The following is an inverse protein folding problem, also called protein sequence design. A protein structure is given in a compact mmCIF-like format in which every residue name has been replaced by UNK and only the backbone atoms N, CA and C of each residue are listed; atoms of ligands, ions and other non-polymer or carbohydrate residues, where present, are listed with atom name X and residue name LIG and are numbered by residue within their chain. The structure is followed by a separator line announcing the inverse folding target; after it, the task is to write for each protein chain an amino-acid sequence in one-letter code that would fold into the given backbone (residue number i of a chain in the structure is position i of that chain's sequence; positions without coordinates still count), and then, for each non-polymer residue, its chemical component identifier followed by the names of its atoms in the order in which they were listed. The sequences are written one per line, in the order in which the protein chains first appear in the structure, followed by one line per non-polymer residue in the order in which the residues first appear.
data_IF_217093519176
#
_entry.id   IF_217093519176
#
_cell.length_a   1.000
_cell.length_b   1.000
_cell.length_c   1.000
_cell.angle_alpha   90.00
_cell.angle_beta   90.00
_cell.angle_gamma   90.00
#
_symmetry.space_group_name_H-M   'P 1'
#
loop_
_entity.id
_entity.type
_entity.pdbx_description
1 polymer ?
#
# COMPACT_ATOMS: atom_id res chain seq x y z
N UNK A 1 1.80 15.74 4.19
CA UNK A 1 1.02 15.21 5.44
C UNK A 1 -0.54 15.42 5.05
N UNK A 2 -0.99 16.66 4.98
CA UNK A 2 -2.77 16.81 5.59
C UNK A 2 -3.10 15.73 3.94
N UNK A 3 -2.40 15.81 2.81
CA UNK A 3 -3.01 14.89 1.82
C UNK A 3 -2.89 13.59 2.36
N UNK A 4 -1.97 13.46 2.75
CA UNK A 4 -2.62 11.38 3.27
C UNK A 4 -3.33 11.59 4.20
N UNK A 5 -3.35 12.41 5.02
CA UNK A 5 -4.08 12.39 6.82
C UNK A 5 -5.51 12.61 5.95
N UNK A 6 -5.99 13.20 4.97
CA UNK A 6 -7.49 13.61 4.37
C UNK A 6 -7.61 11.96 3.48
N UNK A 7 -7.04 11.82 3.01
CA UNK A 7 -7.44 10.41 1.88
C UNK A 7 -7.66 9.43 2.83
N UNK A 8 -6.69 9.03 4.06
CA UNK A 8 -6.96 8.01 5.26
C UNK A 8 -8.73 8.00 5.49
N UNK A 9 -8.75 9.84 6.19
CA UNK A 9 -10.22 9.91 6.78
C UNK A 9 -11.12 9.86 6.10
N UNK A 10 -10.97 10.12 4.82
CA UNK A 10 -12.06 10.34 3.73
C UNK A 10 -12.68 8.18 3.49
N UNK A 11 -11.51 7.79 3.36
CA UNK A 11 -11.77 6.53 3.28
C UNK A 11 -12.05 5.61 4.88
N UNK A 12 -11.55 5.86 5.97
CA UNK A 12 -12.52 5.22 7.10
C UNK A 12 -13.71 5.84 7.20
N UNK A 13 -14.48 7.23 6.55
CA UNK A 13 -15.42 7.91 6.92
C UNK A 13 -16.34 6.66 5.77
N UNK A 14 -16.28 6.23 4.45
CA UNK A 14 -16.70 5.69 3.67
C UNK A 14 -16.98 4.17 3.92
N UNK A 15 -15.79 3.75 4.75
CA UNK A 15 -16.10 2.15 5.34
C UNK A 15 -17.12 2.01 6.31
N UNK A 16 -16.77 3.07 7.74
CA UNK A 16 -17.18 3.22 8.43
C UNK A 16 -19.07 3.82 8.23
N UNK A 17 -19.23 4.31 7.01
CA UNK A 17 -20.23 4.69 6.57
C UNK A 17 -21.79 3.68 5.78
N UNK A 18 -20.80 3.33 4.72
CA UNK A 18 -21.40 1.69 4.13
C UNK A 18 -21.74 0.59 5.25
N UNK A 19 -20.73 0.55 6.13
CA UNK A 19 -21.06 -1.05 7.44
C UNK A 19 -22.38 -0.30 8.23
N UNK A 20 -22.25 0.98 8.49
CA UNK A 20 -23.17 1.56 9.69
C UNK A 20 -24.31 1.06 8.82
N UNK A 21 -24.50 1.73 7.39
CA UNK A 21 -25.90 1.66 6.59
C UNK A 21 -26.53 0.56 6.21
N UNK A 22 -25.40 -0.46 6.32
CA UNK A 22 -25.88 -1.96 6.11
C UNK A 22 -26.47 -2.46 7.42
N UNK A 23 -25.20 -2.66 8.73
CA UNK A 23 -25.69 -3.12 9.49
C UNK A 23 -26.39 -2.66 10.82
N UNK A 24 -26.48 -1.11 10.74
CA UNK A 24 -26.99 -0.14 11.69
C UNK A 24 -26.25 -0.32 12.99
N UNK A 25 -25.72 -1.06 12.88
CA UNK A 25 -24.35 -0.58 14.11
C UNK A 25 -23.20 -0.47 13.99
N UNK A 26 -22.93 0.49 15.22
CA UNK A 26 -21.53 1.36 15.92
C UNK A 26 -20.57 0.00 15.76
N UNK A 27 -20.85 -0.96 16.24
CA UNK A 27 -19.82 -1.62 16.88
C UNK A 27 -19.38 -2.94 15.36
N UNK A 28 -20.33 -2.74 14.45
CA UNK A 28 -19.50 -3.43 13.12
C UNK A 28 -18.59 -2.20 12.29
N UNK A 29 -19.16 -1.09 12.26
CA UNK A 29 -18.43 -0.03 11.29
C UNK A 29 -16.87 0.41 11.92
N UNK A 30 -16.70 0.29 13.27
CA UNK A 30 -15.88 0.38 14.43
C UNK A 30 -14.71 -0.81 14.17
N UNK A 31 -14.97 -2.16 13.84
CA UNK A 31 -14.56 -3.39 13.76
C UNK A 31 -14.10 -2.88 11.52
N UNK A 32 -14.87 -2.66 11.08
CA UNK A 32 -14.18 -2.76 9.44
C UNK A 32 -12.77 -1.12 9.52
N UNK A 33 -13.45 -0.50 10.10
CA UNK A 33 -12.54 0.87 10.42
C UNK A 33 -10.93 0.12 10.89
N UNK A 34 -11.16 -0.57 11.83
CA UNK A 34 -9.73 -1.29 11.92
C UNK A 34 -9.38 -2.05 11.20
N UNK A 35 -10.04 -3.54 10.33
CA UNK A 35 -10.06 -4.13 9.24
C UNK A 35 -9.08 -3.52 8.17
N UNK A 36 -9.50 -2.02 7.64
CA UNK A 36 -8.96 -1.37 6.39
C UNK A 36 -7.27 -1.27 6.83
N UNK A 37 -6.41 -0.74 7.53
CA UNK A 37 -5.42 -0.47 7.62
C UNK A 37 -4.30 -2.17 7.60
N UNK A 38 -5.34 -3.14 8.37
CA UNK A 38 -4.76 -4.52 8.36
C UNK A 38 -4.51 -5.31 6.71
N UNK A 39 -6.03 -4.99 5.99
CA UNK A 39 -6.01 -5.31 4.88
C UNK A 39 -5.01 -4.38 3.89
N UNK A 40 -4.97 -3.48 3.67
CA UNK A 40 -3.71 -2.59 3.41
C UNK A 40 -2.38 -3.34 3.58
N UNK A 41 -2.19 -3.49 4.72
CA UNK A 41 -0.66 -4.35 5.05
C UNK A 41 -0.79 -5.53 4.92
N UNK A 42 -2.15 -6.70 4.51
CA UNK A 42 -1.74 -7.83 4.21
C UNK A 42 -2.14 -7.70 2.74
N UNK A 43 -2.45 -6.99 2.41
CA UNK A 43 -2.84 -6.87 0.51
C UNK A 43 -1.05 -6.72 0.15
N UNK A 44 -0.57 -5.14 0.93
CA UNK A 44 0.91 -5.59 0.61
C UNK A 44 1.82 -6.48 0.42
N UNK A 45 1.68 -6.93 1.99
CA UNK A 45 2.88 -8.09 2.25
C UNK A 45 2.46 -9.50 1.07
N UNK A 46 0.80 -9.79 0.98
CA UNK A 46 0.65 -10.54 -0.31
C UNK A 46 1.17 -10.53 -1.41
N UNK A 47 1.06 -8.97 -2.01
CA UNK A 47 1.43 -8.15 -3.17
C UNK A 47 3.00 -8.64 -3.54
N UNK A 48 3.72 -8.44 -2.28
CA UNK A 48 5.12 -8.39 -2.30
C UNK A 48 5.32 -9.68 -2.18
N UNK A 49 4.87 -10.79 -1.60
CA UNK A 49 5.18 -12.22 -1.63
C UNK A 49 5.07 -12.98 -2.94
N UNK A 50 3.58 -12.27 -3.56
CA UNK A 50 3.69 -12.93 -4.71
C UNK A 50 4.14 -12.22 -6.23
N UNK A 51 4.80 -11.20 -5.96
CA UNK A 51 5.35 -10.63 -6.77
C UNK A 51 7.12 -11.36 -6.73
N UNK A 52 6.99 -11.27 -5.80
CA UNK A 52 8.80 -11.68 -4.97
C UNK A 52 8.98 -13.57 -6.04
N UNK A 53 7.74 -14.26 -6.27
CA UNK A 53 7.68 -15.73 -6.66
C UNK A 53 7.20 -15.39 -8.24
N UNK A 54 7.54 -14.68 -8.24
CA UNK A 54 6.92 -14.04 -10.14
C UNK A 54 7.98 -13.63 -10.73
N UNK A 55 8.65 -12.80 -9.78
CA UNK A 55 10.26 -11.99 -10.25
C UNK A 55 11.68 -12.81 -9.85
N UNK A 56 11.05 -14.52 -9.33
CA UNK A 56 12.22 -15.34 -9.50
C UNK A 56 12.40 -15.42 -11.59
N UNK A 57 11.99 -14.84 -12.11
CA UNK A 57 12.47 -14.78 -13.70
C UNK A 57 13.47 -13.61 -13.00
N UNK A 58 14.58 -13.72 -14.46
CA UNK A 58 15.75 -13.81 -13.87
C UNK A 58 16.21 -12.36 -13.69
N UNK A 59 16.50 -11.89 -12.75
CA UNK A 59 17.37 -10.26 -12.37
C UNK A 59 18.56 -10.18 -12.97
N UNK A 60 18.16 -9.17 -13.90
CA UNK A 60 19.57 -8.68 -14.89
C UNK A 60 20.62 -8.19 -13.86
N UNK A 61 21.74 -9.13 -13.54
CA UNK A 61 22.52 -8.98 -13.31
C UNK A 61 23.14 -8.01 -13.92
N UNK A 62 22.45 -6.79 -14.39
CA UNK A 62 23.12 -5.75 -15.36
C UNK A 62 24.02 -4.44 -14.34
N UNK A 63 25.15 -4.93 -14.27
CA UNK A 63 26.29 -4.44 -14.41
C UNK A 63 26.11 -2.34 -13.98
N UNK A 64 25.88 -2.22 -13.24
CA UNK A 64 26.31 -0.72 -12.71
C UNK A 64 27.82 -0.15 -13.28
N UNK A 65 28.02 0.49 -14.71
CA UNK A 65 29.05 0.58 -15.28
C UNK A 65 29.72 2.13 -13.92
N UNK A 66 30.74 1.44 -13.91
CA UNK A 66 31.76 2.31 -13.23
C UNK A 66 31.97 3.92 -13.74
N UNK A 67 31.62 3.77 -14.62
CA UNK A 67 32.12 4.81 -15.93
C UNK A 67 30.79 6.13 -15.55
N UNK A 68 29.84 6.24 -15.04
CA UNK A 68 28.86 7.34 -14.92
C UNK A 68 29.67 8.34 -14.27
N UNK A 69 30.84 8.59 -13.36
CA UNK A 69 31.69 9.29 -12.58
C UNK A 69 32.37 10.53 -13.52
N UNK A 70 32.40 10.76 -15.00
CA UNK A 70 33.41 11.13 -15.57
C UNK A 70 32.84 12.09 -16.32
N UNK A 71 31.97 12.85 -16.31
CA UNK A 71 31.17 13.57 -17.59
C UNK A 71 30.43 14.88 -16.59
N UNK A 72 30.88 15.03 -15.47
CA UNK A 72 30.09 16.42 -14.61
C UNK A 72 31.28 17.47 -14.78
N UNK A 73 32.11 17.45 -15.17
CA UNK A 73 33.41 18.47 -15.16
C UNK A 73 34.13 19.03 -16.42
N UNK A 74 33.44 19.82 -17.30
CA UNK A 74 33.93 20.48 -18.38
C UNK A 74 33.34 22.08 -18.06
#
# INVERSE_FOLDING_TARGET
MLKTLTFTLMHFCIAFGVTYALTGSVAASSLVAAIEPLCNSVGFYFHEKIWQRLEKGPRPNGERPAHAWLHHQA
#
